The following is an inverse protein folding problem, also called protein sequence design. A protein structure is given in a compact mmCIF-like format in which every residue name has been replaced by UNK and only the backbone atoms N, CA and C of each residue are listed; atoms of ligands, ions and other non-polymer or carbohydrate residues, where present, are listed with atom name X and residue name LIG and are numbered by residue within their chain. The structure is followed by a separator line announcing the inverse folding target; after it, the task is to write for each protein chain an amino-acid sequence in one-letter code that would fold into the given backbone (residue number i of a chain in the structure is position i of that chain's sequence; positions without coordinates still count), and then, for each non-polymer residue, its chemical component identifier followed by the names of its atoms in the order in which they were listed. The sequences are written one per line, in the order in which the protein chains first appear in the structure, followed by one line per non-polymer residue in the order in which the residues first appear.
data_IF_332254131200
#
_entry.id   IF_332254131200
#
_cell.length_a   1.000
_cell.length_b   1.000
_cell.length_c   1.000
_cell.angle_alpha   90.00
_cell.angle_beta   90.00
_cell.angle_gamma   90.00
#
_symmetry.space_group_name_H-M   'P 1'
#
loop_
_entity.id
_entity.type
_entity.pdbx_description
1 polymer ?
#
# COMPACT_ATOMS: atom_id res chain seq x y z
N UNK A 1 -8.57 -10.87 11.49
CA UNK A 1 -9.03 -11.25 10.12
C UNK A 1 -7.99 -11.81 9.14
N UNK A 2 -7.57 -12.59 8.48
CA UNK A 2 -6.79 -13.31 8.20
C UNK A 2 -5.98 -12.52 6.96
N UNK A 3 -4.36 -12.48 7.27
CA UNK A 3 -3.91 -12.05 5.86
C UNK A 3 -2.71 -13.00 5.45
N UNK A 4 -1.94 -12.68 4.80
CA UNK A 4 -1.10 -13.28 4.00
C UNK A 4 0.23 -11.99 3.71
N UNK A 5 1.23 -12.42 3.99
CA UNK A 5 2.50 -11.25 4.46
C UNK A 5 3.35 -11.69 3.34
N UNK A 6 3.70 -10.59 2.60
CA UNK A 6 4.82 -10.75 1.32
C UNK A 6 6.44 -9.94 1.59
N UNK A 7 7.00 -10.45 0.97
CA UNK A 7 8.23 -9.76 0.80
C UNK A 7 8.27 -9.65 -0.96
N UNK A 8 8.24 -8.23 -1.43
CA UNK A 8 8.27 -8.18 -2.88
C UNK A 8 7.00 -8.94 -3.22
N UNK A 9 6.89 -9.74 -4.06
CA UNK A 9 6.27 -11.01 -4.63
C UNK A 9 6.09 -12.19 -3.63
N UNK A 10 7.19 -12.53 -2.73
CA UNK A 10 7.19 -13.88 -2.59
C UNK A 10 6.61 -13.84 -1.16
N UNK A 11 5.57 -15.08 -0.68
CA UNK A 11 4.69 -15.01 0.35
C UNK A 11 6.01 -15.27 1.28
N UNK A 12 5.54 -14.70 2.44
CA UNK A 12 6.69 -14.63 3.53
C UNK A 12 6.33 -15.34 4.67
N UNK A 13 4.67 -15.64 5.00
CA UNK A 13 3.91 -16.06 5.60
C UNK A 13 2.49 -15.67 5.97
N UNK A 14 2.01 -15.86 7.01
CA UNK A 14 0.47 -15.45 6.87
C UNK A 14 -0.20 -15.43 8.57
N UNK A 15 -0.93 -14.50 9.01
CA UNK A 15 -1.26 -13.94 10.34
C UNK A 15 -2.85 -13.92 10.32
N UNK A 16 -3.31 -14.18 11.56
CA UNK A 16 -4.44 -13.27 11.79
C UNK A 16 -4.31 -12.43 12.99
N UNK A 17 -4.48 -11.11 12.01
CA UNK A 17 -4.63 -9.91 12.80
C UNK A 17 -5.73 -9.55 13.60
N UNK A 18 -5.17 -9.49 14.89
CA UNK A 18 -6.45 -8.24 15.59
C UNK A 18 -5.86 -6.76 16.00
N UNK A 19 -6.81 -6.19 16.37
CA UNK A 19 -6.80 -5.25 16.65
C UNK A 19 -5.92 -5.12 17.97
N UNK A 20 -4.84 -4.09 17.93
CA UNK A 20 -4.31 -3.97 18.87
C UNK A 20 -4.20 -2.54 19.94
N UNK A 21 -3.27 -1.62 19.57
CA UNK A 21 -3.36 -0.29 20.19
C UNK A 21 -4.07 1.00 18.97
N UNK A 22 -6.13 1.03 19.23
CA UNK A 22 -6.67 1.65 18.56
C UNK A 22 -6.23 2.88 18.45
N UNK A 23 -5.39 3.54 19.40
CA UNK A 23 -5.11 5.65 19.48
C UNK A 23 -3.68 5.28 18.37
N UNK A 24 -3.41 4.04 18.16
CA UNK A 24 -1.95 4.19 17.62
C UNK A 24 -2.45 3.74 16.17
N UNK A 25 -3.69 3.07 15.66
CA UNK A 25 -4.58 2.40 14.49
C UNK A 25 -3.10 1.26 14.36
N UNK A 26 -3.24 0.28 15.65
CA UNK A 26 -2.09 -0.77 15.12
C UNK A 26 -2.93 -2.01 15.26
N UNK A 27 -2.57 -3.17 14.58
CA UNK A 27 -3.53 -4.67 14.31
C UNK A 27 -2.00 -5.06 13.94
N UNK A 28 -1.94 -6.35 14.96
CA UNK A 28 -0.99 -7.65 15.34
C UNK A 28 -1.70 -8.87 15.01
N UNK A 29 -0.75 -9.83 15.21
CA UNK A 29 -1.28 -11.16 14.83
C UNK A 29 0.51 -12.02 14.86
N UNK A 30 -0.53 -13.30 15.79
CA UNK A 30 0.94 -14.56 15.39
C UNK A 30 1.22 -14.78 13.93
N UNK A 31 2.65 -14.37 13.54
CA UNK A 31 3.07 -14.40 12.41
C UNK A 31 3.63 -15.94 12.26
N UNK A 32 2.85 -16.72 11.15
CA UNK A 32 3.15 -18.30 10.71
C UNK A 32 3.90 -18.03 9.40
N UNK A 33 5.16 -18.29 9.56
CA UNK A 33 6.58 -17.92 8.83
C UNK A 33 6.03 -18.97 7.68
N UNK A 34 6.68 -18.98 6.21
CA UNK A 34 6.66 -19.83 5.09
C UNK A 34 8.34 -19.96 4.65
N UNK A 35 8.79 -20.64 3.94
CA UNK A 35 10.30 -21.01 3.79
C UNK A 35 10.77 -20.09 3.89
N UNK A 36 9.87 -19.07 2.78
CA UNK A 36 11.16 -17.83 2.13
C UNK A 36 11.00 -16.67 3.28
N UNK A 37 10.82 -16.53 4.28
CA UNK A 37 10.87 -15.63 5.65
C UNK A 37 12.31 -15.80 5.94
N UNK A 38 12.55 -17.33 6.13
CA UNK A 38 13.43 -18.10 6.30
C UNK A 38 14.67 -17.71 5.55
N UNK A 39 14.40 -17.76 4.39
CA UNK A 39 15.29 -17.82 3.54
C UNK A 39 16.45 -16.54 3.03
N UNK A 40 14.72 -15.14 3.09
CA UNK A 40 15.34 -13.80 2.30
C UNK A 40 14.75 -12.61 3.83
N UNK A 41 14.30 -12.99 4.84
CA UNK A 41 13.74 -12.11 5.46
C UNK A 41 14.57 -12.09 7.10
N UNK A 42 14.24 -13.05 7.69
CA UNK A 42 14.63 -13.73 8.87
C UNK A 42 15.85 -12.79 9.44
N UNK A 43 16.88 -12.93 8.88
CA UNK A 43 18.22 -12.47 8.94
C UNK A 43 18.39 -11.03 9.10
N UNK A 44 17.46 -10.32 8.32
CA UNK A 44 17.45 -8.56 8.38
C UNK A 44 16.47 -8.19 9.54
N UNK A 45 15.58 -9.23 9.89
CA UNK A 45 14.40 -8.85 11.15
C UNK A 45 15.68 -8.73 12.67
N UNK A 46 16.70 -10.12 12.15
CA UNK A 46 17.84 -10.41 13.40
C UNK A 46 18.80 -8.77 13.83
N UNK A 47 19.25 -8.59 12.31
CA UNK A 47 20.29 -7.48 12.32
C UNK A 47 19.77 -6.29 12.45
N UNK A 48 18.41 -6.00 12.41
CA UNK A 48 17.91 -4.48 12.61
C UNK A 48 17.43 -4.57 14.55
N UNK A 49 16.95 -5.86 14.12
CA UNK A 49 16.45 -5.63 16.40
C UNK A 49 17.68 -5.29 16.99
N UNK A 50 19.05 -6.62 16.77
CA UNK A 50 20.25 -6.52 17.88
C UNK A 50 21.28 -4.88 17.65
N UNK A 51 20.72 -3.59 17.08
CA UNK A 51 21.07 -2.75 16.91
C UNK A 51 20.76 -1.21 17.07
N UNK A 52 21.67 -0.52 18.30
CA UNK A 52 21.13 0.83 18.30
C UNK A 52 21.11 1.49 17.00
N UNK A 53 21.97 1.20 15.69
CA UNK A 53 21.76 2.01 14.94
C UNK A 53 21.06 1.41 13.82
N UNK A 54 20.28 0.94 13.34
CA UNK A 54 18.94 -0.04 12.72
C UNK A 54 19.34 0.83 10.81
N UNK A 55 19.51 -0.50 10.13
CA UNK A 55 20.00 0.24 8.65
C UNK A 55 18.34 0.12 8.24
N UNK A 56 17.76 1.12 8.34
CA UNK A 56 15.97 1.50 7.90
C UNK A 56 16.41 1.15 6.26
N UNK A 57 17.53 1.50 5.40
CA UNK A 57 17.01 1.21 3.96
C UNK A 57 17.48 -0.30 3.18
N UNK A 58 17.98 -0.92 4.19
CA UNK A 58 17.78 -2.25 4.18
C UNK A 58 16.45 -3.09 4.56
N UNK A 59 15.77 -2.50 5.54
CA UNK A 59 14.28 -2.71 5.93
C UNK A 59 13.65 -2.45 4.81
N UNK A 60 13.53 -1.48 4.56
CA UNK A 60 12.71 -0.58 3.45
C UNK A 60 13.28 -1.24 2.08
N UNK A 61 13.77 -2.00 1.85
CA UNK A 61 14.04 -2.65 0.69
C UNK A 61 13.81 -4.39 0.45
N UNK A 62 13.14 -4.87 1.75
CA UNK A 62 12.29 -6.07 2.05
C UNK A 62 11.25 -5.39 1.08
N UNK A 63 10.56 -4.91 1.25
CA UNK A 63 9.43 -4.24 0.63
C UNK A 63 8.15 -5.27 1.08
N UNK A 64 7.99 -5.03 2.43
CA UNK A 64 7.15 -5.70 3.07
C UNK A 64 5.08 -5.70 2.99
N UNK A 65 4.76 -6.24 2.46
CA UNK A 65 3.33 -6.09 2.01
C UNK A 65 2.50 -6.61 2.58
N UNK A 66 0.94 -6.51 3.03
CA UNK A 66 0.39 -7.31 3.82
C UNK A 66 -1.23 -7.36 3.15
N UNK A 67 -1.24 -8.42 2.89
CA UNK A 67 -2.93 -8.34 1.90
C UNK A 67 -4.06 -9.34 3.18
N UNK A 68 -5.09 -8.75 2.98
CA UNK A 68 -6.33 -8.87 4.31
C UNK A 68 -6.94 -10.00 3.14
N UNK A 69 -7.48 -10.78 3.70
CA UNK A 69 -8.76 -12.03 3.20
C UNK A 69 -9.61 -11.03 2.07
N UNK A 70 -10.27 -10.31 2.46
CA UNK A 70 -11.00 -9.13 1.79
C UNK A 70 -10.42 -8.72 0.70
N UNK A 71 -9.05 -8.82 0.12
CA UNK A 71 -8.17 -8.59 -0.85
C UNK A 71 -7.47 -7.22 -0.59
N UNK A 72 -8.24 -6.15 0.62
CA UNK A 72 -7.49 -4.74 0.75
C UNK A 72 -5.93 -4.80 1.07
N UNK A 73 -4.74 -4.71 0.67
CA UNK A 73 -3.72 -4.22 1.11
C UNK A 73 -3.37 -2.75 2.25
N UNK A 74 -2.81 -3.28 3.10
CA UNK A 74 -2.60 -2.09 4.32
C UNK A 74 -1.43 -1.41 3.81
N UNK A 75 -2.00 -0.29 3.97
CA UNK A 75 -0.64 0.86 3.87
C UNK A 75 -0.50 1.53 5.39
N UNK A 76 0.61 1.03 6.50
CA UNK A 76 1.16 1.22 7.47
C UNK A 76 1.77 2.89 7.43
N UNK A 77 1.80 4.06 7.82
CA UNK A 77 2.61 4.90 7.95
C UNK A 77 4.04 4.36 9.18
N UNK A 78 3.83 3.96 10.57
CA UNK A 78 4.00 3.18 11.12
C UNK A 78 5.40 1.80 10.51
N UNK A 79 5.03 1.76 9.64
CA UNK A 79 5.41 0.46 8.81
C UNK A 79 5.22 -0.94 9.99
N UNK A 80 5.56 -1.81 9.63
CA UNK A 80 5.57 -3.26 10.16
C UNK A 80 7.31 -3.71 11.08
N UNK A 81 6.91 -4.43 11.91
CA UNK A 81 7.76 -4.95 12.64
C UNK A 81 7.74 -6.49 13.12
N UNK A 82 8.54 -7.03 13.32
CA UNK A 82 8.50 -8.50 13.85
C UNK A 82 9.35 -8.84 14.75
N UNK A 83 8.31 -9.62 15.68
CA UNK A 83 9.05 -10.17 17.14
C UNK A 83 9.86 -11.32 17.05
N UNK A 84 10.83 -11.59 15.85
CA UNK A 84 11.27 -12.85 15.77
C UNK A 84 12.96 -12.40 17.00
N UNK A 85 13.10 -13.06 17.28
CA UNK A 85 14.17 -13.02 18.53
C UNK A 85 14.87 -14.41 17.87
N UNK A 86 16.65 -14.41 17.88
CA UNK A 86 17.36 -15.36 17.38
C UNK A 86 17.46 -16.05 18.58
N UNK A 87 17.65 -15.82 19.83
CA UNK A 87 17.88 -16.42 20.82
C UNK A 87 16.55 -17.35 21.39
N UNK A 88 15.50 -16.60 21.01
CA UNK A 88 14.23 -17.95 20.83
C UNK A 88 13.53 -18.38 19.73
N UNK A 89 14.07 -19.35 19.54
CA UNK A 89 13.74 -19.67 18.28
C UNK A 89 12.70 -20.79 18.34
N UNK A 90 12.15 -21.30 19.64
CA UNK A 90 10.96 -21.70 19.59
C UNK A 90 9.91 -21.39 20.22
N UNK A 91 9.96 -19.36 20.11
CA UNK A 91 8.87 -18.74 20.43
C UNK A 91 7.73 -18.53 19.30
N UNK A 92 7.03 -17.44 19.38
CA UNK A 92 5.27 -17.99 18.61
C UNK A 92 5.85 -16.29 17.74
N UNK A 93 6.53 -16.38 16.53
CA UNK A 93 7.44 -14.78 15.85
C UNK A 93 5.55 -14.11 15.89
N UNK A 94 5.71 -12.49 16.18
CA UNK A 94 4.54 -11.68 16.17
C UNK A 94 4.60 -10.82 14.94
N UNK A 95 3.97 -10.54 14.01
CA UNK A 95 3.65 -9.36 13.40
C UNK A 95 3.23 -7.97 13.67
N UNK A 96 3.72 -6.79 14.03
CA UNK A 96 2.73 -5.57 14.49
C UNK A 96 3.10 -4.55 13.06
N UNK A 97 1.79 -3.78 12.74
CA UNK A 97 1.81 -3.19 11.60
C UNK A 97 0.82 -1.97 12.15
N UNK A 98 1.56 -0.74 12.27
CA UNK A 98 1.49 0.29 12.82
C UNK A 98 0.77 1.29 11.99
N UNK A 99 0.15 2.61 12.21
CA UNK A 99 -0.67 3.63 11.66
C UNK A 99 -1.08 3.12 10.80
N UNK A 100 -1.89 2.51 10.42
CA UNK A 100 -2.69 1.60 9.68
C UNK A 100 -4.37 3.00 9.39
N UNK A 101 -5.03 2.98 8.19
CA UNK A 101 -5.81 3.62 8.31
C UNK A 101 -7.42 3.43 9.04
N UNK A 102 -7.63 4.48 9.88
CA UNK A 102 -8.59 4.07 10.42
C UNK A 102 -10.01 3.83 9.75
N UNK A 103 -10.54 4.07 9.13
CA UNK A 103 -11.59 3.67 8.58
C UNK A 103 -11.17 1.63 8.19
N UNK A 104 -9.93 1.18 7.46
CA UNK A 104 -9.26 -0.29 7.37
C UNK A 104 -10.21 -0.93 9.01
N UNK A 105 -9.52 -0.32 9.88
CA UNK A 105 -9.85 -0.96 10.99
C UNK A 105 -11.83 -0.99 11.44
N UNK A 106 -12.10 0.46 11.76
CA UNK A 106 -13.84 0.41 11.86
C UNK A 106 -14.93 -1.06 10.29
N UNK A 107 -14.22 -0.62 8.97
CA UNK A 107 -15.09 -1.16 8.68
C UNK A 107 -14.72 -2.81 8.13
N UNK A 108 -13.12 -2.74 8.52
CA UNK A 108 -12.70 -4.41 8.35
C UNK A 108 -12.75 -5.34 9.49
N UNK A 109 -11.95 -4.77 10.75
CA UNK A 109 -12.19 -5.56 11.88
C UNK A 109 -13.06 -5.47 13.08
N UNK A 110 -13.90 -4.06 12.87
CA UNK A 110 -14.93 -3.83 14.13
C UNK A 110 -16.34 -4.17 13.63
N UNK A 111 -16.73 -4.18 12.33
CA UNK A 111 -17.81 -4.54 11.35
C UNK A 111 -18.37 -6.03 11.39
N UNK A 112 -19.61 -6.64 11.85
CA UNK A 112 -19.97 -7.91 11.48
C UNK A 112 -21.14 -8.46 10.95
N UNK A 113 -20.94 -8.38 9.12
CA UNK A 113 -19.83 -8.86 8.90
C UNK A 113 -18.89 -7.72 8.34
N UNK A 114 -17.74 -8.05 8.33
CA UNK A 114 -16.88 -7.11 7.83
C UNK A 114 -17.37 -6.64 6.28
N UNK A 115 -17.30 -5.13 6.20
CA UNK A 115 -17.86 -4.02 5.30
C UNK A 115 -17.33 -4.13 3.84
N UNK A 116 -17.69 -4.50 2.38
CA UNK A 116 -17.30 -4.90 1.54
C UNK A 116 -16.25 -3.78 0.82
N UNK A 117 -15.17 -4.14 0.48
CA UNK A 117 -13.87 -3.76 0.38
C UNK A 117 -14.17 -3.05 -0.99
N UNK A 118 -14.53 -3.22 -2.44
CA UNK A 118 -14.97 -3.02 -3.36
C UNK A 118 -15.91 -3.09 -3.65
N UNK A 119 -16.70 -2.52 -4.98
CA UNK A 119 -17.93 -3.22 -5.28
C UNK A 119 -17.88 -3.19 -7.13
N UNK A 120 -18.48 -3.80 -7.74
CA UNK A 120 -18.03 -3.86 -9.43
C UNK A 120 -18.69 -2.25 -9.85
N UNK A 121 -17.63 -1.96 -10.87
CA UNK A 121 -16.54 -2.44 -11.60
C UNK A 121 -15.20 -2.55 -10.64
N UNK A 122 -14.96 -2.13 -9.47
CA UNK A 122 -13.91 -1.80 -9.21
C UNK A 122 -13.24 -3.67 -8.14
N UNK A 123 -12.28 -3.71 -8.92
CA UNK A 123 -11.61 -5.06 -8.22
C UNK A 123 -10.16 -5.03 -7.38
N UNK A 124 -9.90 -6.32 -6.30
CA UNK A 124 -8.77 -6.52 -5.83
C UNK A 124 -7.93 -6.82 -6.44
N UNK A 125 -6.32 -6.30 -6.12
CA UNK A 125 -5.16 -6.36 -6.54
C UNK A 125 -4.84 -7.20 -6.28
N UNK A 126 -3.93 -8.05 -6.81
CA UNK A 126 -2.58 -9.07 -6.13
C UNK A 126 -1.61 -8.17 -6.13
N UNK A 127 -0.23 -9.36 -5.44
CA UNK A 127 0.79 -8.47 -5.25
C UNK A 127 1.79 -8.10 -6.55
N UNK A 128 1.34 -8.68 -7.52
CA UNK A 128 2.24 -8.34 -8.69
C UNK A 128 1.54 -7.47 -9.36
N UNK A 129 0.02 -6.93 -9.33
CA UNK A 129 -0.42 -5.49 -10.16
C UNK A 129 0.05 -4.27 -8.80
N UNK A 130 -0.38 -4.44 -7.56
CA UNK A 130 0.52 -3.55 -6.90
C UNK A 130 1.58 -3.09 -6.94
N UNK A 131 2.63 -3.90 -7.47
CA UNK A 131 4.06 -3.71 -7.06
C UNK A 131 4.48 -3.07 -8.94
N UNK A 132 3.53 -3.81 -9.68
CA UNK A 132 3.50 -2.93 -11.30
C UNK A 132 3.13 -1.47 -11.35
N UNK A 133 1.78 -1.47 -10.64
CA UNK A 133 1.26 -0.08 -10.56
C UNK A 133 1.63 0.95 -9.39
N UNK A 134 2.42 0.62 -8.79
CA UNK A 134 3.44 1.47 -8.19
C UNK A 134 4.87 2.05 -8.47
N UNK A 135 5.31 1.02 -9.48
CA UNK A 135 6.45 1.25 -10.40
C UNK A 135 6.05 2.27 -11.48
N UNK A 136 5.05 1.95 -12.17
CA UNK A 136 4.56 2.62 -13.08
C UNK A 136 4.05 3.95 -12.44
N UNK A 137 3.51 4.32 -11.70
CA UNK A 137 3.13 5.67 -11.15
C UNK A 137 4.44 6.18 -10.54
N UNK A 138 5.55 5.68 -10.22
CA UNK A 138 6.68 6.29 -9.36
C UNK A 138 7.36 6.80 -10.75
N UNK A 139 7.82 5.86 -11.68
CA UNK A 139 8.07 6.35 -13.52
C UNK A 139 7.32 7.53 -13.99
N UNK A 140 6.21 7.69 -14.03
CA UNK A 140 5.67 8.83 -14.36
C UNK A 140 5.93 10.21 -13.72
N UNK A 141 5.51 10.00 -12.39
CA UNK A 141 5.70 11.04 -11.56
C UNK A 141 7.26 11.90 -10.90
N UNK A 142 8.09 11.17 -11.41
CA UNK A 142 9.85 11.40 -11.28
C UNK A 142 10.48 11.77 -12.38
N UNK A 143 9.98 11.64 -13.92
CA UNK A 143 10.31 12.02 -14.70
C UNK A 143 9.91 13.55 -15.04
N UNK A 144 8.06 14.16 -14.19
CA UNK A 144 7.95 15.18 -14.85
C UNK A 144 8.61 16.47 -13.84
N UNK A 145 9.63 15.50 -13.48
CA UNK A 145 10.90 16.85 -12.12
C UNK A 145 11.98 16.89 -13.34
N UNK A 146 12.28 15.87 -13.89
CA UNK A 146 13.76 15.74 -14.48
C UNK A 146 14.16 15.38 -15.97
N UNK A 147 13.72 16.61 -16.43
CA UNK A 147 14.08 16.83 -17.83
C UNK A 147 15.51 17.69 -18.12
N UNK A 148 16.36 17.21 -18.75
CA UNK A 148 17.59 17.68 -19.09
C UNK A 148 18.21 17.36 -20.25
N UNK A 149 17.51 17.77 -21.43
CA UNK A 149 18.31 18.43 -22.65
C UNK A 149 18.16 18.96 -23.20
N UNK A 150 18.92 20.61 -22.90
CA UNK A 150 18.94 21.31 -23.55
C UNK A 150 17.76 22.93 -23.77
N UNK A 151 16.73 22.90 -23.45
CA UNK A 151 15.40 23.80 -23.78
C UNK A 151 14.24 23.32 -23.03
N UNK A 152 13.94 24.21 -22.25
CA UNK A 152 12.54 24.43 -21.17
C UNK A 152 12.65 23.70 -20.07
N UNK A 153 13.26 23.90 -18.91
CA UNK A 153 12.46 23.40 -17.20
C UNK A 153 11.80 23.34 -17.24
N UNK A 154 10.30 22.15 -17.67
CA UNK A 154 9.39 22.01 -17.06
C UNK A 154 9.15 22.12 -15.39
N UNK A 155 9.19 23.24 -14.19
CA UNK A 155 8.98 23.33 -13.17
C UNK A 155 7.73 22.92 -12.68
N UNK A 156 7.11 21.62 -13.50
CA UNK A 156 5.69 21.69 -13.06
C UNK A 156 5.97 19.85 -12.31
N UNK A 157 6.02 20.07 -10.94
CA UNK A 157 6.22 18.35 -10.11
C UNK A 157 4.87 18.00 -9.80
N UNK A 158 4.80 16.74 -10.31
CA UNK A 158 3.29 16.39 -10.33
C UNK A 158 2.96 16.60 -9.04
N UNK A 159 1.19 16.37 -8.55
CA UNK A 159 0.58 16.66 -7.20
C UNK A 159 1.03 15.10 -6.56
N UNK A 160 1.89 14.12 -6.77
CA UNK A 160 2.17 13.16 -5.82
C UNK A 160 3.37 12.96 -5.50
N UNK A 161 4.22 13.77 -6.41
CA UNK A 161 5.64 13.71 -6.23
C UNK A 161 6.17 13.41 -4.97
N UNK A 162 5.60 13.98 -4.03
CA UNK A 162 5.89 13.91 -2.80
C UNK A 162 4.92 13.20 -1.81
N UNK A 163 4.45 12.23 -2.35
CA UNK A 163 3.65 11.54 -1.54
C UNK A 163 4.39 9.81 -1.43
N UNK A 164 4.11 8.91 -0.32
CA UNK A 164 4.14 7.52 -0.25
C UNK A 164 2.71 7.19 -1.05
N UNK A 165 3.08 6.26 -1.84
CA UNK A 165 1.98 5.63 -2.69
C UNK A 165 1.72 3.93 -2.89
N UNK A 166 0.38 3.67 -1.98
CA UNK A 166 0.29 2.19 -2.00
C UNK A 166 -0.79 1.84 -2.90
N UNK A 167 -0.72 1.15 -4.25
CA UNK A 167 -2.27 0.67 -4.69
C UNK A 167 -3.09 -0.30 -3.90
N UNK A 168 -4.38 0.34 -4.25
CA UNK A 168 -5.58 -0.43 -3.40
C UNK A 168 -6.21 -1.14 -4.59
N UNK A 169 -6.96 -0.50 -5.43
CA UNK A 169 -7.45 -1.59 -5.57
C UNK A 169 -8.48 -0.77 -7.71
N UNK A 170 -8.17 -1.35 -8.60
CA UNK A 170 -8.48 -0.85 -9.85
C UNK A 170 -9.55 -1.10 -10.55
N UNK A 171 -10.22 -0.80 -11.23
CA UNK A 171 -11.46 -0.21 -12.11
C UNK A 171 -11.14 -0.93 -13.31
N UNK A 172 -11.97 -2.13 -13.60
CA UNK A 172 -12.34 -2.87 -14.88
C UNK A 172 -12.16 -2.74 -15.75
N UNK A 173 -13.06 -1.62 -16.20
CA UNK A 173 -13.50 -0.97 -17.46
C UNK A 173 -12.37 0.50 -17.79
N UNK A 174 -11.84 0.85 -16.98
CA UNK A 174 -10.62 1.59 -17.55
C UNK A 174 -8.90 1.67 -16.57
N UNK A 175 -7.83 2.28 -17.21
CA UNK A 175 -7.13 2.06 -16.53
C UNK A 175 -6.74 3.05 -15.41
N UNK A 176 -7.95 3.22 -14.59
CA UNK A 176 -8.00 3.88 -13.55
C UNK A 176 -7.22 2.93 -11.97
N UNK A 177 -6.38 3.32 -11.24
CA UNK A 177 -5.58 2.70 -10.12
C UNK A 177 -6.54 3.73 -9.04
N UNK A 178 -6.69 2.96 -7.86
CA UNK A 178 -6.85 4.38 -6.47
C UNK A 178 -5.88 3.62 -5.42
N UNK A 179 -5.19 4.67 -5.45
CA UNK A 179 -3.66 4.70 -4.19
C UNK A 179 -4.19 5.28 -3.25
N UNK A 180 -3.66 4.69 -1.93
CA UNK A 180 -3.38 5.30 -0.51
C UNK A 180 -2.42 5.99 -0.53
N UNK A 181 -2.46 7.30 0.05
CA UNK A 181 -1.13 8.35 -0.40
C UNK A 181 -1.34 8.88 1.48
N UNK A 182 0.14 9.29 1.07
CA UNK A 182 0.27 9.88 2.85
C UNK A 182 1.65 10.57 2.26
N UNK A 183 1.52 11.95 3.16
CA UNK A 183 3.07 12.56 3.12
C UNK A 183 3.10 13.50 4.31
N UNK A 184 4.62 13.81 4.73
CA UNK A 184 4.56 14.37 5.65
C UNK A 184 4.17 16.20 6.01
N UNK A 185 3.81 16.20 5.11
CA UNK A 185 3.59 18.07 5.08
C UNK A 185 1.86 18.11 5.34
N UNK A 186 1.30 17.60 6.20
CA UNK A 186 -0.14 17.56 6.58
C UNK A 186 -1.06 18.11 5.28
N UNK A 187 -1.24 17.37 4.36
CA UNK A 187 -2.30 17.18 3.16
C UNK A 187 -3.10 16.40 4.25
N UNK A 188 -4.30 16.37 3.97
CA UNK A 188 -5.83 16.40 4.17
C UNK A 188 -6.19 15.29 3.43
N UNK A 189 -5.76 15.23 2.36
CA UNK A 189 -5.89 13.86 1.42
C UNK A 189 -5.23 12.74 1.39
N UNK A 190 -6.21 11.71 1.60
CA UNK A 190 -5.56 10.09 1.85
C UNK A 190 -5.54 8.69 0.53
N UNK A 191 -6.29 9.32 -0.64
CA UNK A 191 -6.92 8.75 -1.36
C UNK A 191 -6.05 9.34 -2.37
N UNK A 192 -5.74 8.93 -4.07
CA UNK A 192 -5.40 9.46 -5.31
C UNK A 192 -6.16 8.53 -6.23
N UNK A 193 -6.88 8.26 -6.82
CA UNK A 193 -7.02 7.74 -8.14
C UNK A 193 -6.43 8.18 -9.66
N UNK A 194 -5.98 7.07 -9.94
CA UNK A 194 -4.60 7.87 -11.07
C UNK A 194 -5.09 7.27 -12.16
N UNK A 195 -5.13 7.70 -13.25
CA UNK A 195 -5.20 6.74 -14.36
C UNK A 195 -3.57 6.77 -15.17
N UNK A 196 -3.41 5.23 -14.95
CA UNK A 196 -2.12 4.81 -15.40
C UNK A 196 -2.01 4.21 -16.88
N UNK A 197 -2.03 4.54 -18.06
CA UNK A 197 -1.82 4.36 -19.56
C UNK A 197 -0.22 3.12 -19.21
N UNK A 198 -0.32 2.03 -19.48
CA UNK A 198 0.93 1.21 -19.68
C UNK A 198 1.51 1.04 -20.91
N UNK A 199 1.87 2.28 -21.40
CA UNK A 199 2.50 2.13 -23.14
C UNK A 199 3.71 2.08 -23.13
N UNK A 200 4.23 1.58 -22.14
CA UNK A 200 5.89 1.49 -22.25
C UNK A 200 7.16 2.59 -22.05
N UNK A 201 6.28 3.82 -22.99
CA UNK A 201 6.86 5.38 -23.00
C UNK A 201 6.16 6.13 -22.06
N UNK A 202 6.85 6.71 -21.12
CA UNK A 202 6.08 7.77 -20.71
C UNK A 202 5.09 9.03 -21.70
N UNK A 203 3.82 9.80 -21.07
CA UNK A 203 3.20 10.38 -21.62
C UNK A 203 3.59 11.78 -21.75
N UNK A 204 3.69 12.79 -22.67
CA UNK A 204 4.50 14.09 -22.60
C UNK A 204 3.75 14.78 -22.36
N UNK A 205 2.61 14.77 -21.39
CA UNK A 205 1.78 15.33 -21.04
C UNK A 205 1.93 15.93 -19.62
N UNK A 206 2.43 17.12 -19.52
CA UNK A 206 2.69 17.71 -18.00
C UNK A 206 1.66 17.69 -17.09
N UNK A 207 0.63 17.21 -17.00
CA UNK A 207 0.01 17.03 -15.77
C UNK A 207 -0.72 15.92 -16.09
N UNK A 208 0.10 14.61 -16.62
CA UNK A 208 -0.15 13.01 -16.33
C UNK A 208 0.79 12.36 -15.40
N UNK A 209 0.06 11.44 -15.07
CA UNK A 209 -1.08 10.46 -14.94
C UNK A 209 -2.05 11.80 -14.30
N UNK A 210 -3.29 11.39 -15.17
CA UNK A 210 -4.43 12.45 -14.34
C UNK A 210 -4.65 11.83 -12.96
N UNK A 211 -4.81 12.28 -12.10
CA UNK A 211 -5.42 12.43 -10.59
C UNK A 211 -5.80 13.20 -10.13
N UNK A 212 -6.87 12.63 -9.32
CA UNK A 212 -8.39 13.10 -8.28
C UNK A 212 -8.02 12.57 -7.51
N UNK A 213 -7.51 13.58 -5.72
CA UNK A 213 -7.65 13.61 -4.50
C UNK A 213 -8.67 13.37 -4.05
N UNK A 214 -8.78 12.92 -2.99
CA UNK A 214 -10.22 12.54 -1.99
C UNK A 214 -9.28 12.37 -0.86
N UNK A 215 -10.34 12.78 0.23
CA UNK A 215 -9.76 13.05 1.60
C UNK A 215 -10.20 11.77 2.46
N UNK A 216 -11.05 10.73 2.03
CA UNK A 216 -11.42 9.86 2.45
C UNK A 216 -11.80 8.50 2.05
N UNK A 217 -11.38 7.07 2.09
CA UNK A 217 -11.93 6.46 1.31
C UNK A 217 -13.73 6.09 0.80
N UNK A 218 -14.19 6.60 1.99
CA UNK A 218 -15.76 7.12 2.25
C UNK A 218 -16.57 7.79 1.26
N UNK A 219 -15.07 9.45 0.49
CA UNK A 219 -15.12 9.90 -0.35
C UNK A 219 -14.81 9.21 -1.43
N UNK A 220 -14.09 8.93 -1.77
CA UNK A 220 -14.09 7.88 -2.92
C UNK A 220 -14.93 6.60 -3.14
N UNK A 221 -15.63 6.33 -2.59
CA UNK A 221 -16.78 5.17 -2.43
C UNK A 221 -18.08 6.02 -2.99
N UNK A 222 -18.30 7.42 -2.41
CA UNK A 222 -19.44 8.26 -2.64
C UNK A 222 -19.52 8.84 -4.19
N UNK A 223 -18.29 9.46 -4.14
CA UNK A 223 -18.02 10.50 -5.75
C UNK A 223 -17.78 9.50 -6.51
N UNK A 224 -17.60 8.00 -6.45
CA UNK A 224 -16.73 7.65 -8.07
C UNK A 224 -17.02 5.77 -7.81
N UNK A 225 -16.97 4.79 -6.63
CA UNK A 225 -17.28 3.71 -6.80
C UNK A 225 -19.03 3.38 -6.95
N UNK A 226 -19.77 4.46 -6.11
CA UNK A 226 -21.22 3.71 -6.27
C UNK A 226 -21.43 4.69 -7.73
N UNK A 227 -21.21 5.74 -8.35
CA UNK A 227 -21.37 5.70 -9.48
C UNK A 227 -21.05 4.85 -10.89
N UNK A 228 -20.20 4.65 -10.33
CA UNK A 228 -19.33 3.46 -11.50
C UNK A 228 -20.08 2.59 -11.40
N UNK A 229 -20.86 2.19 -10.17
CA UNK A 229 -21.62 0.75 -10.22
C UNK A 229 -22.86 1.23 -10.86
N UNK A 230 -23.14 1.95 -10.42
CA UNK A 230 -24.39 2.37 -10.50
C UNK A 230 -24.53 2.40 -12.78
N UNK A 231 -23.78 2.61 -13.10
CA UNK A 231 -23.31 2.89 -14.60
C UNK A 231 -23.13 1.56 -14.69
N UNK A 232 -22.49 0.87 -14.43
CA UNK A 232 -22.35 -1.14 -14.65
C UNK A 232 -23.20 -1.67 -14.59
N UNK A 233 -24.32 -1.48 -13.54
CA UNK A 233 -25.83 -2.17 -13.86
C UNK A 233 -27.19 -1.62 -14.80
N UNK A 234 -26.94 -0.47 -15.53
CA UNK A 234 -27.58 -0.15 -16.51
C UNK A 234 -27.55 -0.69 -17.54
#
# INVERSE_FOLDING_TARGET
MRATVYSNTLIIGDTDLQVGDESMSCVFGNFIPANDYYKFVQKSVWEFGSTNKPDYKKWHSLNINVQLENGSFLHPIGGYSFDDIEEFSVETIRIDIAGISRHIIEDFFKSDPPKLFVEDPWMTINIEQKLLFETELQKEIKNASSEYWGLVKSTRKHILTDYECSAVCKNIQSDDILFSIHNNNTSDKSYALVHLTFSGKQEGKPKFPLTTLFDSFDAFKFERMYTDKAEWED
#
